data_IF_302987116008
#
_entry.id   IF_302987116008
#
_cell.length_a   1.000
_cell.length_b   1.000
_cell.length_c   1.000
_cell.angle_alpha   90.00
_cell.angle_beta   90.00
_cell.angle_gamma   90.00
#
_symmetry.space_group_name_H-M   'P 1'
#
loop_
_entity.id
_entity.type
_entity.pdbx_description
1 polymer ?
#
# COMPACT_ATOMS: atom_id res chain seq x y z
N UNK A 1 61.33 47.07 -36.97
CA UNK A 1 61.15 47.10 -38.24
C UNK A 1 59.84 47.18 -38.06
N UNK A 2 58.94 48.24 -37.65
CA UNK A 2 58.09 49.27 -38.18
C UNK A 2 57.66 48.44 -39.52
N UNK A 3 56.02 49.01 -39.78
CA UNK A 3 55.44 50.15 -40.26
C UNK A 3 54.27 50.01 -39.78
N UNK A 4 53.11 50.42 -39.22
CA UNK A 4 52.54 51.89 -39.60
C UNK A 4 51.39 51.64 -40.85
N UNK A 5 49.98 52.04 -40.14
CA UNK A 5 49.23 53.03 -40.62
C UNK A 5 47.75 52.28 -41.13
N UNK A 6 46.82 53.08 -41.08
CA UNK A 6 45.78 53.69 -41.20
C UNK A 6 44.53 54.01 -41.01
N UNK A 7 44.34 54.96 -40.44
CA UNK A 7 42.76 56.09 -40.09
C UNK A 7 41.83 55.24 -40.94
N UNK A 8 40.33 54.91 -41.34
CA UNK A 8 39.18 55.69 -41.89
C UNK A 8 37.94 55.51 -41.53
N UNK A 9 37.78 56.88 -40.79
CA UNK A 9 36.10 57.00 -40.52
C UNK A 9 35.17 57.17 -41.50
N UNK A 10 34.15 56.74 -41.38
CA UNK A 10 32.76 57.29 -41.76
C UNK A 10 31.83 56.21 -42.05
N UNK A 11 30.69 56.40 -41.24
CA UNK A 11 29.64 57.02 -40.86
C UNK A 11 28.45 56.81 -40.49
N UNK A 12 27.86 57.77 -39.53
CA UNK A 12 26.49 57.04 -39.04
C UNK A 12 25.51 57.44 -39.85
N UNK A 13 23.93 56.32 -39.73
CA UNK A 13 22.90 56.28 -40.62
C UNK A 13 22.03 55.06 -39.71
N UNK A 14 20.85 55.90 -39.02
CA UNK A 14 20.35 54.69 -38.08
C UNK A 14 18.92 53.94 -38.42
N UNK A 15 18.77 53.02 -37.77
CA UNK A 15 18.03 52.57 -37.72
C UNK A 15 17.46 52.23 -36.29
N UNK A 16 16.09 53.24 -35.86
CA UNK A 16 15.62 52.75 -34.45
C UNK A 16 14.18 51.52 -35.63
N UNK A 17 14.51 49.99 -34.87
CA UNK A 17 14.00 49.26 -34.68
C UNK A 17 13.44 49.02 -33.48
N UNK A 18 11.92 49.17 -33.19
CA UNK A 18 10.99 48.64 -31.88
C UNK A 18 11.44 46.68 -31.56
N UNK A 19 12.38 47.10 -30.58
CA UNK A 19 12.27 45.70 -29.74
C UNK A 19 11.55 45.65 -28.94
N UNK A 20 9.95 44.92 -29.01
CA UNK A 20 9.28 44.70 -27.92
C UNK A 20 9.84 43.85 -26.91
N UNK A 21 9.34 43.97 -25.49
CA UNK A 21 10.00 43.88 -24.26
C UNK A 21 8.50 43.02 -23.91
N UNK A 22 9.21 41.72 -24.25
CA UNK A 22 8.56 40.25 -24.14
C UNK A 22 9.15 40.16 -22.60
N UNK A 23 7.91 40.64 -21.48
CA UNK A 23 8.34 40.21 -20.39
C UNK A 23 8.43 38.88 -20.20
N UNK A 24 9.72 38.41 -19.97
CA UNK A 24 9.76 36.64 -19.18
C UNK A 24 9.38 37.01 -17.71
N UNK A 25 8.42 36.92 -17.27
CA UNK A 25 7.75 36.51 -15.89
C UNK A 25 9.05 35.17 -15.69
N UNK A 26 9.91 35.95 -14.99
CA UNK A 26 10.21 34.67 -14.17
C UNK A 26 9.40 33.67 -13.32
N UNK A 27 9.86 32.66 -13.51
CA UNK A 27 8.41 31.59 -12.94
C UNK A 27 9.73 31.62 -12.18
N UNK A 28 9.14 31.90 -10.75
CA UNK A 28 9.98 31.31 -9.27
C UNK A 28 9.71 30.05 -9.63
N UNK A 29 11.39 29.36 -9.54
CA UNK A 29 11.35 27.92 -9.12
C UNK A 29 10.45 27.20 -7.95
N UNK A 30 9.49 26.46 -8.43
CA UNK A 30 8.32 25.68 -7.16
C UNK A 30 9.44 25.02 -6.49
N UNK A 31 9.69 25.39 -5.37
CA UNK A 31 10.16 25.11 -3.80
C UNK A 31 9.64 23.74 -4.36
N UNK A 32 10.63 22.53 -4.24
CA UNK A 32 10.39 21.37 -3.99
C UNK A 32 9.23 21.24 -2.33
N UNK A 33 8.51 20.57 -2.35
CA UNK A 33 7.32 20.85 -1.03
C UNK A 33 8.37 20.34 -0.09
N UNK A 34 8.75 20.74 1.06
CA UNK A 34 9.35 20.49 2.11
C UNK A 34 8.84 18.93 2.63
N UNK A 35 9.27 17.80 2.94
CA UNK A 35 9.16 16.59 3.46
C UNK A 35 8.12 16.64 4.69
N UNK A 36 7.06 16.23 4.62
CA UNK A 36 6.32 16.71 5.90
C UNK A 36 6.63 15.42 6.83
N UNK A 37 7.00 15.81 8.12
CA UNK A 37 7.22 14.56 9.34
C UNK A 37 6.28 13.69 9.55
N UNK A 38 6.46 13.05 9.79
CA UNK A 38 5.22 11.44 10.15
C UNK A 38 4.89 12.29 11.32
N UNK A 39 3.58 11.66 12.06
CA UNK A 39 2.75 11.91 13.05
C UNK A 39 2.44 10.54 13.85
N UNK A 40 3.35 9.99 14.83
CA UNK A 40 2.94 8.83 15.26
C UNK A 40 1.57 8.82 16.63
N UNK A 41 0.81 8.34 16.67
CA UNK A 41 -0.51 8.67 17.75
C UNK A 41 -0.93 6.85 17.99
N UNK A 42 -1.83 6.85 18.96
CA UNK A 42 -2.24 5.79 19.28
C UNK A 42 -3.81 5.99 19.41
N UNK A 43 -4.62 5.23 18.05
CA UNK A 43 -6.05 5.67 17.76
C UNK A 43 -6.60 4.38 19.10
N UNK A 44 -7.61 4.69 20.02
CA UNK A 44 -8.57 3.92 20.69
C UNK A 44 -9.47 2.95 19.75
N UNK A 45 -9.34 1.81 20.31
CA UNK A 45 -10.10 0.91 19.27
C UNK A 45 -11.38 0.71 19.59
N UNK A 46 -12.54 0.78 18.53
CA UNK A 46 -13.77 0.48 18.89
C UNK A 46 -14.42 -1.17 19.02
N UNK A 47 -13.40 -1.55 18.83
CA UNK A 47 -13.40 -3.45 18.46
C UNK A 47 -13.87 -3.85 20.15
N UNK A 48 -14.65 -4.88 20.04
CA UNK A 48 -15.19 -5.67 21.56
C UNK A 48 -13.72 -5.93 22.38
N UNK A 49 -12.51 -5.85 21.67
CA UNK A 49 -11.34 -6.51 22.38
C UNK A 49 -10.98 -5.09 23.05
N UNK A 50 -10.83 -3.69 22.59
CA UNK A 50 -10.34 -2.72 23.13
C UNK A 50 -9.05 -2.28 22.76
N UNK A 51 -8.13 -2.03 23.56
CA UNK A 51 -7.46 -1.50 23.61
C UNK A 51 -7.06 -0.44 22.65
N UNK A 52 -5.70 -0.14 22.07
CA UNK A 52 -5.35 1.01 21.21
C UNK A 52 -4.40 0.59 19.83
N UNK A 53 -4.66 1.32 18.91
CA UNK A 53 -4.02 0.92 17.51
C UNK A 53 -2.59 2.14 17.41
N UNK A 54 -1.59 1.20 17.52
CA UNK A 54 -0.35 2.62 16.79
C UNK A 54 -0.90 2.59 15.36
N UNK A 55 -0.86 3.74 15.04
CA UNK A 55 -0.66 4.51 13.98
C UNK A 55 0.35 5.86 13.15
N UNK A 56 0.39 5.38 12.37
CA UNK A 56 1.77 6.16 11.47
C UNK A 56 0.89 7.17 10.51
N UNK A 57 0.83 8.58 10.85
CA UNK A 57 0.27 9.41 9.69
C UNK A 57 1.21 10.26 8.82
N UNK A 58 1.47 10.34 7.85
CA UNK A 58 1.55 11.15 6.77
C UNK A 58 1.54 11.85 6.05
N UNK A 59 1.59 13.22 6.64
CA UNK A 59 0.69 14.47 6.34
C UNK A 59 0.98 14.89 4.62
N UNK A 60 -0.09 14.83 4.13
CA UNK A 60 0.64 15.08 2.42
C UNK A 60 1.21 16.80 2.05
N UNK A 61 1.86 16.55 1.45
CA UNK A 61 2.95 17.62 0.99
C UNK A 61 1.99 18.42 0.21
N UNK A 62 0.89 18.71 0.42
CA UNK A 62 0.09 19.61 -0.11
C UNK A 62 -1.47 19.92 0.04
N UNK A 63 -1.95 20.75 -0.05
CA UNK A 63 -3.33 21.42 1.11
C UNK A 63 -4.27 21.78 -0.07
N UNK A 64 -5.70 21.58 -0.65
CA UNK A 64 -6.09 19.87 0.08
C UNK A 64 -5.47 18.73 -0.53
N UNK A 65 -5.80 17.83 0.31
CA UNK A 65 -4.99 16.28 -0.04
C UNK A 65 -5.48 15.80 -1.72
N UNK A 66 -5.00 15.49 -2.15
CA UNK A 66 -5.53 14.61 -3.20
C UNK A 66 -5.86 13.11 -3.72
N UNK A 67 -6.14 12.97 -2.10
CA UNK A 67 -6.55 11.45 -1.87
C UNK A 67 -6.26 10.74 -0.35
N UNK A 68 -6.35 9.86 -0.34
CA UNK A 68 -6.57 9.43 0.97
C UNK A 68 -5.65 7.74 0.92
N UNK A 69 -5.13 6.99 1.44
CA UNK A 69 -4.15 5.86 1.78
C UNK A 69 -4.18 5.37 2.78
N UNK A 70 -4.73 4.08 3.12
CA UNK A 70 -4.61 3.35 4.53
C UNK A 70 -4.06 1.90 4.02
N UNK A 71 -2.37 1.63 4.80
CA UNK A 71 -2.11 1.09 4.47
C UNK A 71 -2.32 -0.24 4.93
N UNK A 72 -2.38 -1.51 5.12
CA UNK A 72 -2.99 -2.94 5.22
C UNK A 72 -1.88 -4.01 5.07
N UNK A 73 -0.68 -4.10 6.02
CA UNK A 73 0.24 -4.35 6.44
C UNK A 73 -0.01 -6.30 6.06
N UNK A 74 1.10 -6.59 5.43
CA UNK A 74 0.89 -8.39 5.39
C UNK A 74 1.11 -9.11 6.76
N UNK A 75 1.14 -10.61 6.48
CA UNK A 75 0.48 -11.03 7.77
C UNK A 75 1.74 -11.98 8.29
N UNK A 76 2.12 -11.79 9.59
CA UNK A 76 2.83 -12.06 10.20
C UNK A 76 4.37 -11.47 10.22
N UNK A 77 5.66 -12.61 9.93
CA UNK A 77 7.04 -11.71 9.58
C UNK A 77 7.06 -11.46 8.34
N UNK A 78 6.46 -11.22 7.42
CA UNK A 78 6.79 -10.91 6.03
C UNK A 78 6.21 -8.64 6.43
N UNK A 79 5.56 -8.64 7.86
CA UNK A 79 4.27 -7.26 8.05
C UNK A 79 6.36 -6.63 8.56
N UNK A 80 7.17 -7.33 9.30
CA UNK A 80 8.43 -6.65 9.76
C UNK A 80 9.51 -7.07 8.57
N UNK A 81 9.54 -7.54 7.61
CA UNK A 81 10.84 -7.77 6.10
C UNK A 81 9.75 -6.36 5.47
N UNK A 82 8.79 -5.86 5.27
CA UNK A 82 8.20 -5.20 4.36
C UNK A 82 7.94 -3.68 5.59
N UNK A 83 8.13 -3.28 6.49
CA UNK A 83 8.51 -1.96 7.25
C UNK A 83 9.68 -0.65 6.57
N UNK A 84 10.51 -1.14 5.66
CA UNK A 84 11.12 -0.26 5.33
C UNK A 84 10.67 -0.17 3.70
N UNK A 85 10.25 -0.64 3.20
CA UNK A 85 9.25 -0.51 1.57
C UNK A 85 7.81 0.15 1.62
N UNK A 86 6.88 0.09 3.14
CA UNK A 86 6.13 0.55 3.41
C UNK A 86 6.13 1.99 3.88
N UNK A 87 7.32 2.12 4.94
CA UNK A 87 8.01 3.27 4.90
C UNK A 87 8.46 4.34 3.84
N UNK A 88 9.00 4.18 2.78
CA UNK A 88 9.18 4.37 1.82
C UNK A 88 8.50 5.02 0.45
N UNK A 89 7.23 4.00 0.46
CA UNK A 89 6.10 4.26 0.03
C UNK A 89 5.00 5.57 0.71
N UNK A 90 4.73 5.50 1.53
CA UNK A 90 4.04 6.14 2.14
C UNK A 90 4.66 7.63 2.01
N UNK A 91 6.01 7.93 2.29
CA UNK A 91 6.82 9.31 1.70
C UNK A 91 6.81 9.34 0.45
N UNK A 92 6.57 8.70 -0.35
CA UNK A 92 6.70 8.78 -1.74
C UNK A 92 5.05 9.34 -1.71
N UNK A 93 3.99 8.30 -1.58
CA UNK A 93 2.83 9.08 -1.97
C UNK A 93 2.44 10.37 -0.85
N UNK A 94 2.93 10.85 0.52
CA UNK A 94 2.92 12.07 1.27
C UNK A 94 3.55 13.14 -0.30
N UNK A 95 4.78 12.83 -0.96
CA UNK A 95 5.51 13.93 -1.43
C UNK A 95 4.59 13.98 -2.79
N UNK A 96 3.76 12.87 -3.17
CA UNK A 96 2.96 12.93 -4.41
C UNK A 96 1.36 14.16 -3.79
N UNK A 97 1.02 14.52 -2.86
CA UNK A 97 -0.31 14.80 -1.98
C UNK A 97 -1.07 14.23 -1.72
N UNK A 98 -0.54 12.73 -1.42
CA UNK A 98 -1.63 11.46 -0.87
C UNK A 98 -1.48 12.49 0.94
N UNK A 99 -2.41 11.69 1.87
CA UNK A 99 -2.61 11.74 3.02
C UNK A 99 -2.34 10.18 3.57
N UNK A 100 -1.06 9.78 3.96
CA UNK A 100 -0.97 7.90 4.02
C UNK A 100 -1.46 8.11 5.57
N UNK A 101 -1.93 7.18 5.94
CA UNK A 101 -1.99 6.14 7.55
C UNK A 101 -1.47 5.03 7.17
N UNK A 102 -0.41 4.17 8.28
CA UNK A 102 0.04 3.22 8.25
C UNK A 102 -0.82 2.78 9.66
N UNK A 103 -1.23 1.70 9.81
CA UNK A 103 -1.88 0.92 10.96
C UNK A 103 -1.16 -0.05 11.33
N UNK A 104 -0.75 -0.23 12.24
CA UNK A 104 -0.73 -1.85 13.51
C UNK A 104 -1.88 -2.46 13.81
N UNK A 105 -2.14 -3.92 12.88
CA UNK A 105 -3.52 -3.89 13.66
C UNK A 105 -3.51 -4.81 15.35
N UNK A 106 -4.58 -5.10 15.47
CA UNK A 106 -4.49 -5.94 16.83
C UNK A 106 -3.53 -6.92 17.05
N UNK A 107 -2.48 -7.01 18.35
CA UNK A 107 -1.31 -7.66 18.45
C UNK A 107 -0.53 -8.15 17.54
N UNK A 108 -0.33 -6.63 16.36
CA UNK A 108 1.01 -6.56 15.42
C UNK A 108 1.38 -5.51 15.67
N UNK A 109 2.85 -5.03 15.62
CA UNK A 109 3.67 -4.02 16.25
C UNK A 109 3.72 -3.24 17.90
N UNK A 110 3.40 -2.39 17.65
CA UNK A 110 2.96 -1.58 18.77
C UNK A 110 1.86 -1.13 19.20
N UNK A 111 0.81 -2.10 18.47
CA UNK A 111 -0.67 -1.94 19.03
C UNK A 111 -0.75 -3.13 20.12
N UNK A 112 -1.68 -2.41 20.96
CA UNK A 112 -2.31 -3.62 22.07
C UNK A 112 -2.92 -4.94 21.84
N UNK A 113 -2.28 -6.29 22.77
CA UNK A 113 -3.04 -7.29 22.32
C UNK A 113 -1.85 -8.18 22.24
N UNK A 114 -1.46 -9.24 22.44
CA UNK A 114 -0.25 -10.21 21.38
C UNK A 114 -1.44 -10.56 20.27
N UNK A 115 -0.27 -11.19 19.18
CA UNK A 115 -0.65 -12.03 17.79
C UNK A 115 -1.40 -12.81 17.96
N UNK A 116 -1.54 -14.03 19.41
CA UNK A 116 -2.49 -14.87 19.25
C UNK A 116 -3.83 -14.23 19.92
N UNK A 117 -3.97 -12.80 20.15
CA UNK A 117 -5.57 -12.03 20.74
C UNK A 117 -6.71 -12.05 19.33
N UNK A 118 -5.75 -11.75 18.31
CA UNK A 118 -6.34 -11.34 16.90
C UNK A 118 -7.38 -12.60 16.73
N UNK A 119 -7.93 -11.87 15.79
CA UNK A 119 -9.01 -12.33 15.21
C UNK A 119 -9.07 -11.75 13.07
N UNK A 120 -9.10 -12.37 12.63
CA UNK A 120 -9.54 -12.32 11.24
C UNK A 120 -10.59 -10.23 10.82
N UNK A 121 -11.85 -10.80 11.67
CA UNK A 121 -12.73 -9.95 11.69
C UNK A 121 -12.41 -8.54 12.71
N UNK A 122 -11.51 -9.05 14.04
CA UNK A 122 -10.86 -7.69 14.34
C UNK A 122 -9.88 -6.94 13.68
N UNK A 123 -8.98 -7.43 12.86
CA UNK A 123 -8.24 -6.61 11.99
C UNK A 123 -8.90 -6.19 10.37
N UNK A 124 -10.36 -6.51 10.17
CA UNK A 124 -11.10 -5.73 9.58
C UNK A 124 -11.44 -4.71 10.14
N UNK A 125 -12.08 -4.60 10.96
CA UNK A 125 -12.59 -3.45 12.00
C UNK A 125 -11.64 -2.65 12.09
N UNK A 126 -10.37 -3.07 12.42
CA UNK A 126 -9.50 -1.60 13.13
C UNK A 126 -8.58 -1.14 11.36
N UNK A 127 -9.19 -1.88 10.03
CA UNK A 127 -9.07 -0.92 8.88
C UNK A 127 -9.72 0.14 8.73
N UNK A 128 -11.05 -0.66 9.01
CA UNK A 128 -12.65 0.50 8.97
C UNK A 128 -12.18 1.67 9.74
N UNK A 129 -11.95 1.52 11.26
CA UNK A 129 -11.95 2.33 11.57
C UNK A 129 -10.71 3.38 11.45
N UNK A 130 -9.12 2.74 10.95
CA UNK A 130 -8.16 3.67 10.18
C UNK A 130 -8.82 4.38 9.14
N UNK A 131 -10.04 3.75 8.64
CA UNK A 131 -10.34 4.45 7.18
C UNK A 131 -11.34 5.58 7.72
N UNK A 132 -12.04 5.48 8.52
CA UNK A 132 -13.18 6.43 9.13
C UNK A 132 -12.18 7.45 10.08
N UNK A 133 -11.00 7.39 10.49
CA UNK A 133 -9.91 8.27 11.09
C UNK A 133 -9.63 9.20 9.79
N UNK A 134 -9.49 8.76 8.72
CA UNK A 134 -8.62 9.26 7.76
C UNK A 134 -9.40 10.34 7.33
N UNK A 135 -10.88 9.86 6.89
CA UNK A 135 -11.74 10.72 6.28
C UNK A 135 -12.10 11.44 7.25
N UNK A 136 -12.46 11.51 8.77
CA UNK A 136 -12.55 12.72 9.71
C UNK A 136 -11.49 13.97 9.72
N UNK A 137 -10.32 13.08 9.94
CA UNK A 137 -9.17 14.06 9.88
C UNK A 137 -9.50 14.99 7.86
N UNK A 138 -9.90 14.42 7.09
CA UNK A 138 -9.73 15.28 6.06
C UNK A 138 -11.10 15.98 5.97
N UNK A 139 -12.04 15.74 6.64
CA UNK A 139 -13.13 16.94 6.49
C UNK A 139 -13.20 17.91 7.75
N UNK A 140 -12.32 18.16 8.36
CA UNK A 140 -11.61 18.57 9.00
C UNK A 140 -10.62 20.22 8.57
N UNK A 141 -9.95 19.46 7.71
CA UNK A 141 -9.05 20.62 7.01
C UNK A 141 -9.47 21.22 5.11
N UNK A 142 -10.73 20.55 4.66
CA UNK A 142 -11.50 20.94 3.46
C UNK A 142 -12.47 20.42 3.84
N UNK A 143 -13.67 21.41 3.36
CA UNK A 143 -15.00 20.71 2.52
C UNK A 143 -14.96 20.16 1.21
N UNK A 144 -14.00 19.89 0.31
CA UNK A 144 -13.48 19.91 -0.76
C UNK A 144 -12.62 18.11 -0.40
N UNK A 145 -12.16 18.27 0.45
CA UNK A 145 -11.67 16.53 0.67
C UNK A 145 -12.37 15.62 0.68
N UNK A 146 -13.62 15.89 1.31
CA UNK A 146 -14.53 14.90 1.17
C UNK A 146 -14.73 14.03 0.45
N UNK A 147 -14.32 14.48 -1.13
CA UNK A 147 -14.65 14.08 -3.03
C UNK A 147 -13.14 13.28 -2.57
N UNK A 148 -12.06 13.60 -2.49
CA UNK A 148 -11.07 12.97 -2.77
C UNK A 148 -11.07 11.15 -2.51
N UNK A 149 -10.85 10.81 -3.33
CA UNK A 149 -10.43 9.40 -3.36
C UNK A 149 -9.83 8.67 -2.20
N UNK A 150 -10.51 7.74 -1.52
CA UNK A 150 -10.02 6.82 -0.48
C UNK A 150 -9.47 5.58 -1.22
N UNK A 151 -7.86 5.38 -1.11
CA UNK A 151 -7.64 4.02 -1.25
C UNK A 151 -7.07 3.18 -0.37
N UNK A 152 -7.47 1.96 -0.25
CA UNK A 152 -6.81 0.47 0.34
C UNK A 152 -5.48 0.09 -0.14
N UNK A 153 -4.36 0.53 0.55
CA UNK A 153 -2.99 -0.22 -0.01
C UNK A 153 -2.63 -1.60 0.52
N UNK A 154 -2.78 -2.64 0.03
CA UNK A 154 -2.65 -4.13 0.66
C UNK A 154 -1.30 -4.39 0.24
N UNK A 155 -0.74 -5.47 1.25
CA UNK A 155 0.33 -6.28 0.54
C UNK A 155 -0.04 -7.93 0.87
N UNK A 156 0.38 -8.78 -0.11
CA UNK A 156 0.23 -9.86 0.56
C UNK A 156 -1.28 -10.82 0.91
N UNK A 157 -1.60 -11.06 2.50
CA UNK A 157 -2.38 -11.00 3.24
C UNK A 157 -3.02 -9.55 3.30
N UNK A 158 -2.57 -8.37 3.11
CA UNK A 158 -3.26 -7.36 3.42
C UNK A 158 -4.00 -6.80 2.16
N UNK A 159 -3.80 -7.38 1.49
CA UNK A 159 -4.69 -7.31 -0.11
C UNK A 159 -6.65 -8.25 0.23
N UNK A 160 -6.49 -9.12 0.68
CA UNK A 160 -7.27 -10.11 1.12
C UNK A 160 -8.17 -8.96 2.76
N UNK A 161 -7.38 -8.98 3.22
CA UNK A 161 -8.17 -7.80 4.33
C UNK A 161 -8.55 -6.12 4.17
N UNK A 162 -7.90 -5.99 2.77
CA UNK A 162 -8.17 -4.81 1.98
C UNK A 162 -9.64 -4.87 1.60
N UNK A 163 -9.85 -6.10 0.98
CA UNK A 163 -11.16 -5.97 -0.25
C UNK A 163 -12.16 -6.27 0.73
N UNK A 164 -11.70 -7.17 1.98
CA UNK A 164 -13.26 -7.33 3.27
C UNK A 164 -13.67 -6.22 3.86
N UNK A 165 -12.25 -5.41 4.18
CA UNK A 165 -12.93 -4.16 4.67
C UNK A 165 -13.48 -2.79 3.80
N UNK A 166 -12.86 -3.00 2.79
CA UNK A 166 -13.74 -2.00 1.54
C UNK A 166 -15.36 -2.23 1.47
N UNK A 167 -15.82 -3.26 1.98
CA UNK A 167 -17.13 -4.20 1.89
C UNK A 167 -17.79 -2.85 3.26
N UNK A 168 -17.15 -3.16 4.12
CA UNK A 168 -17.36 -2.26 5.05
C UNK A 168 -17.27 -0.20 5.28
N UNK A 169 -16.75 -0.32 4.73
CA UNK A 169 -16.19 1.41 4.66
C UNK A 169 -17.79 1.87 3.67
N UNK A 170 -17.70 3.21 4.90
CA UNK A 170 -19.59 3.68 4.17
C UNK A 170 -18.99 4.55 2.77
N UNK A 171 -18.08 4.61 2.74
CA UNK A 171 -17.57 5.33 0.94
C UNK A 171 -17.28 4.07 -0.03
N UNK A 172 -17.41 5.02 -1.33
CA UNK A 172 -16.27 3.83 -2.26
C UNK A 172 -14.87 4.06 -2.23
N UNK A 173 -14.21 2.88 -2.82
CA UNK A 173 -13.01 2.77 -2.44
C UNK A 173 -12.26 2.10 -3.72
N UNK A 174 -10.73 2.53 -3.50
CA UNK A 174 -10.40 2.14 -4.83
C UNK A 174 -9.22 0.97 -4.11
N UNK A 175 -8.63 0.25 -4.81
CA UNK A 175 -7.58 -0.72 -4.11
C UNK A 175 -6.34 -0.52 -4.68
N UNK A 176 -5.01 -0.54 -3.76
CA UNK A 176 -4.17 -0.55 -4.61
C UNK A 176 -3.09 -2.02 -4.10
N UNK A 177 -2.98 -2.85 -4.36
CA UNK A 177 -2.85 -4.24 -4.35
C UNK A 177 -1.24 -4.52 -4.98
N UNK A 178 -0.32 -5.17 -3.58
CA UNK A 178 0.92 -5.01 -3.93
C UNK A 178 1.05 -6.84 -3.69
N UNK A 179 1.44 -8.06 -4.70
CA UNK A 179 1.64 -9.03 -5.07
C UNK A 179 0.30 -9.95 -4.37
N UNK A 180 -1.12 -9.67 -5.01
CA UNK A 180 -2.48 -9.98 -3.97
C UNK A 180 -1.92 -11.43 -4.33
N UNK A 181 -2.59 -12.14 -3.22
CA UNK A 181 -2.80 -13.55 -3.51
C UNK A 181 -4.03 -14.19 -3.60
N UNK A 182 -4.64 -15.24 -4.67
CA UNK A 182 -6.34 -14.96 -5.10
C UNK A 182 -6.79 -15.64 -3.98
N UNK A 183 -6.26 -16.26 -2.72
CA UNK A 183 -6.98 -16.64 -1.83
C UNK A 183 -5.76 -16.71 -0.91
N UNK A 184 -6.20 -16.52 0.80
CA UNK A 184 -5.62 -17.26 2.04
C UNK A 184 -4.71 -17.99 2.22
N UNK A 185 -5.48 -18.99 1.77
CA UNK A 185 -5.09 -20.64 1.93
C UNK A 185 -3.76 -21.38 1.55
N UNK A 186 -3.05 -20.69 0.42
CA UNK A 186 -2.08 -20.77 0.30
C UNK A 186 -0.83 -20.47 1.25
N UNK A 187 -1.26 -18.65 1.42
CA UNK A 187 -0.29 -18.39 1.97
C UNK A 187 -0.24 -19.16 3.88
N UNK A 188 -1.67 -19.39 4.35
CA UNK A 188 -1.25 -19.90 5.57
C UNK A 188 -0.73 -21.70 5.37
N UNK A 189 -0.89 -22.18 4.55
CA UNK A 189 0.02 -23.24 4.02
C UNK A 189 1.35 -23.33 4.62
N UNK A 190 1.81 -21.90 3.31
CA UNK A 190 3.10 -21.20 3.67
C UNK A 190 4.02 -20.82 5.33
N UNK A 191 3.13 -20.49 5.73
CA UNK A 191 3.16 -20.15 7.30
C UNK A 191 3.07 -21.35 8.08
N UNK A 192 2.19 -22.30 8.07
CA UNK A 192 2.59 -23.58 8.84
C UNK A 192 4.07 -24.25 8.36
N UNK A 193 4.00 -24.40 7.16
CA UNK A 193 5.65 -25.11 6.69
C UNK A 193 6.48 -24.33 7.47
N UNK A 194 7.06 -23.02 7.97
CA UNK A 194 8.02 -22.55 8.62
C UNK A 194 8.24 -23.01 9.63
N UNK A 195 7.28 -23.89 10.76
CA UNK A 195 7.13 -24.95 11.59
C UNK A 195 8.21 -26.26 11.51
N UNK A 196 7.74 -27.04 10.08
CA UNK A 196 8.71 -27.82 9.65
C UNK A 196 9.80 -27.42 9.46
N UNK A 197 10.49 -26.20 8.59
CA UNK A 197 11.79 -26.34 8.58
C UNK A 197 12.33 -25.90 9.70
N UNK A 198 12.17 -24.88 11.19
CA UNK A 198 12.49 -25.72 12.27
C UNK A 198 12.55 -26.72 13.01
N UNK A 199 11.97 -27.56 12.77
CA UNK A 199 11.37 -28.59 13.53
C UNK A 199 12.57 -30.00 12.80
N UNK A 200 13.04 -29.74 11.35
CA UNK A 200 13.45 -30.61 10.40
C UNK A 200 15.34 -30.91 11.23
N UNK A 201 15.33 -29.60 12.10
CA UNK A 201 16.20 -30.04 12.69
C UNK A 201 16.33 -31.02 14.25
N UNK A 202 15.24 -30.95 14.07
CA UNK A 202 14.90 -32.16 15.45
C UNK A 202 14.24 -33.61 14.71
N UNK A 203 14.14 -33.83 13.58
CA UNK A 203 14.04 -35.34 13.13
C UNK A 203 12.16 -35.46 12.83
N UNK A 204 11.42 -34.58 13.35
CA UNK A 204 9.97 -35.33 13.27
C UNK A 204 9.26 -34.25 11.95
N UNK A 205 9.86 -34.72 10.92
CA UNK A 205 8.92 -33.42 9.66
C UNK A 205 7.69 -33.82 9.14
N UNK A 206 7.35 -35.24 9.40
CA UNK A 206 6.16 -36.09 8.91
C UNK A 206 4.74 -35.72 9.42
N UNK A 207 3.71 -35.24 9.03
CA UNK A 207 2.08 -35.10 9.57
C UNK A 207 2.49 -33.36 10.50
N UNK A 208 3.14 -32.96 10.99
CA UNK A 208 3.56 -31.74 11.67
C UNK A 208 2.34 -30.58 11.38
N UNK A 209 1.88 -30.64 9.63
CA UNK A 209 1.23 -29.56 9.09
C UNK A 209 -0.34 -29.92 9.27
N UNK A 210 -0.80 -31.25 9.43
CA UNK A 210 -1.89 -31.54 9.29
C UNK A 210 -2.10 -32.07 11.12
N UNK A 211 -1.46 -31.96 11.90
CA UNK A 211 -1.49 -31.82 13.69
C UNK A 211 -1.90 -30.56 13.73
N UNK A 212 -1.11 -29.49 13.30
CA UNK A 212 -1.31 -27.91 13.19
C UNK A 212 -2.49 -27.61 12.58
N UNK A 213 -3.09 -27.95 11.35
CA UNK A 213 -4.44 -27.57 11.25
C UNK A 213 -5.30 -28.09 12.01
N UNK A 214 -5.14 -29.46 12.56
CA UNK A 214 -5.92 -30.07 13.46
C UNK A 214 -6.38 -29.71 14.41
N UNK A 215 -5.13 -29.05 15.39
CA UNK A 215 -5.42 -28.00 16.53
C UNK A 215 -5.81 -26.79 16.12
N UNK A 216 -5.75 -25.76 14.94
CA UNK A 216 -6.12 -24.88 14.67
C UNK A 216 -7.60 -25.16 14.93
N UNK A 217 -8.39 -26.34 13.97
CA UNK A 217 -9.59 -26.79 13.66
C UNK A 217 -10.80 -27.14 14.95
N UNK A 218 -9.65 -27.41 16.19
CA UNK A 218 -10.04 -27.59 17.87
C UNK A 218 -10.12 -26.27 18.04
N UNK A 219 -9.62 -25.22 17.77
CA UNK A 219 -9.78 -24.12 18.41
C UNK A 219 -8.68 -23.89 18.95
N UNK A 220 -7.37 -24.63 19.36
CA UNK A 220 -6.29 -24.42 20.02
C UNK A 220 -5.31 -23.20 19.21
N UNK A 221 -4.23 -22.52 19.91
CA UNK A 221 -3.67 -21.62 19.43
C UNK A 221 -2.12 -22.52 19.40
N UNK A 222 -1.66 -22.38 17.94
CA UNK A 222 0.04 -22.93 17.32
C UNK A 222 0.87 -21.89 17.74
N UNK A 223 2.07 -21.92 18.03
CA UNK A 223 3.40 -21.12 17.74
C UNK A 223 3.87 -21.73 16.54
N UNK A 224 4.12 -20.78 15.68
CA UNK A 224 5.25 -20.68 14.39
C UNK A 224 6.11 -19.78 14.24
N UNK A 225 7.19 -19.60 14.47
CA UNK A 225 8.09 -18.98 14.30
C UNK A 225 7.99 -17.52 15.20
N UNK A 226 7.86 -17.98 16.30
CA UNK A 226 7.51 -16.75 17.43
C UNK A 226 5.88 -16.07 17.58
N UNK A 227 4.85 -16.88 16.74
CA UNK A 227 4.05 -16.12 16.67
C UNK A 227 2.94 -17.08 16.68
N UNK A 228 2.01 -16.50 17.83
CA UNK A 228 0.75 -17.33 18.70
C UNK A 228 -0.06 -17.36 18.03
N UNK A 229 -0.24 -18.10 16.72
CA UNK A 229 -1.65 -17.95 15.79
C UNK A 229 -2.56 -18.45 15.88
N UNK A 230 -3.86 -17.75 16.48
CA UNK A 230 -5.49 -18.24 16.89
C UNK A 230 -6.22 -18.79 15.74
N UNK A 231 -6.19 -19.64 16.10
CA UNK A 231 -7.56 -20.99 15.48
C UNK A 231 -9.01 -19.71 14.23
N UNK A 232 -8.97 -18.14 15.15
CA UNK A 232 -9.57 -17.38 14.45
C UNK A 232 -9.16 -16.48 13.43
N UNK A 233 -7.87 -16.21 13.56
CA UNK A 233 -7.17 -15.43 12.57
C UNK A 233 -6.73 -16.67 11.00
N UNK A 234 -6.47 -18.02 11.74
CA UNK A 234 -6.20 -19.16 10.45
C UNK A 234 -7.53 -19.19 9.77
N UNK A 235 -8.78 -19.47 10.45
CA UNK A 235 -9.74 -19.66 9.87
C UNK A 235 -10.19 -18.45 9.14
N UNK A 236 -10.33 -17.13 8.70
CA UNK A 236 -10.59 -16.28 8.47
C UNK A 236 -9.32 -16.16 7.07
N UNK A 237 -7.89 -16.61 7.36
CA UNK A 237 -7.03 -16.48 6.42
C UNK A 237 -7.44 -17.46 5.18
N UNK A 238 -7.77 -18.52 5.75
CA UNK A 238 -7.78 -19.77 4.98
C UNK A 238 -9.27 -19.52 4.31
N UNK A 239 -10.17 -18.92 4.60
CA UNK A 239 -11.57 -18.51 3.99
C UNK A 239 -11.47 -17.36 3.26
N UNK A 240 -10.20 -16.78 3.28
CA UNK A 240 -10.55 -15.72 2.47
C UNK A 240 -9.94 -15.64 0.80
N UNK A 241 -10.71 -14.84 0.25
CA UNK A 241 -10.68 -14.64 -1.17
C UNK A 241 -10.49 -13.33 -1.79
N UNK A 242 -10.04 -13.24 -3.03
CA UNK A 242 -9.71 -12.47 -3.30
C UNK A 242 -10.71 -11.89 -4.51
N UNK A 243 -12.16 -11.80 -4.08
CA UNK A 243 -12.60 -11.51 -4.76
C UNK A 243 -14.36 -10.70 -4.80
N UNK A 244 -15.05 -10.15 -5.59
CA UNK A 244 -16.21 -9.68 -5.04
C UNK A 244 -16.79 -10.10 -3.62
N UNK A 245 -16.88 -9.37 -2.75
CA UNK A 245 -17.81 -10.65 -1.45
C UNK A 245 -19.03 -10.66 -2.06
N UNK A 246 -20.15 -11.89 -1.98
CA UNK A 246 -21.26 -11.69 -2.02
C UNK A 246 -22.08 -10.66 -1.71
N UNK A 247 -23.01 -9.84 -2.11
CA UNK A 247 -23.70 -8.91 -1.60
C UNK A 247 -23.13 -7.58 -1.19
N UNK A 248 -21.76 -7.39 -1.80
CA UNK A 248 -21.14 -5.94 -1.98
C UNK A 248 -21.75 -5.40 -2.95
N UNK A 249 -22.16 -4.32 -3.08
CA UNK A 249 -22.63 -3.42 -4.22
C UNK A 249 -21.08 -3.08 -5.32
N UNK A 250 -21.57 -3.34 -6.65
CA UNK A 250 -20.61 -3.73 -7.72
C UNK A 250 -19.45 -2.19 -7.80
N UNK A 251 -20.30 -0.90 -6.98
CA UNK A 251 -19.60 0.62 -7.30
C UNK A 251 -18.94 0.51 -5.86
N UNK A 252 -18.60 -0.28 -4.97
CA UNK A 252 -17.76 -0.36 -3.82
C UNK A 252 -16.51 0.19 -3.78
N UNK A 253 -16.17 -0.76 -5.00
CA UNK A 253 -14.85 -0.81 -5.16
C UNK A 253 -14.61 -0.34 -6.90
N UNK A 254 -14.09 1.29 -6.51
CA UNK A 254 -14.24 1.46 -7.76
C UNK A 254 -13.19 1.07 -9.08
N UNK A 255 -11.85 1.08 -8.94
CA UNK A 255 -10.77 1.16 -9.34
C UNK A 255 -10.03 -0.43 -8.63
N UNK A 256 -9.49 -0.98 -9.47
CA UNK A 256 -7.87 -2.09 -8.70
C UNK A 256 -6.52 -1.85 -9.63
N UNK A 257 -5.73 -1.46 -8.84
CA UNK A 257 -4.39 -1.12 -9.17
C UNK A 257 -3.70 -2.60 -8.60
N UNK A 258 -3.45 -3.30 -9.71
CA UNK A 258 -2.73 -4.45 -9.42
C UNK A 258 -1.25 -4.77 -9.73
N UNK A 259 -0.29 -4.78 -8.77
CA UNK A 259 0.75 -4.43 -9.06
C UNK A 259 1.80 -6.07 -8.27
N UNK A 260 2.06 -7.08 -9.24
CA UNK A 260 3.15 -7.71 -8.82
C UNK A 260 4.65 -7.62 -8.82
N UNK A 261 5.60 -8.32 -8.34
CA UNK A 261 6.98 -8.08 -8.39
C UNK A 261 7.19 -9.42 -9.21
N UNK A 262 8.69 -9.62 -9.71
CA UNK A 262 9.22 -10.69 -10.10
C UNK A 262 10.10 -10.30 -10.57
N UNK A 263 11.90 -11.03 -10.23
CA UNK A 263 13.35 -10.72 -10.20
C UNK A 263 13.18 -11.04 -12.22
N UNK A 264 12.45 -12.03 -12.67
CA UNK A 264 12.61 -12.15 -14.36
C UNK A 264 12.28 -10.69 -15.12
N UNK A 265 12.63 -10.10 -16.15
CA UNK A 265 12.57 -8.85 -16.77
C UNK A 265 11.00 -9.13 -17.73
N UNK A 266 10.69 -10.27 -18.22
CA UNK A 266 9.77 -10.76 -18.86
C UNK A 266 8.87 -11.46 -18.23
N UNK A 267 8.61 -11.18 -17.15
CA UNK A 267 7.55 -11.92 -16.44
C UNK A 267 6.10 -11.47 -16.85
N UNK A 268 5.05 -12.18 -16.87
CA UNK A 268 4.06 -11.92 -17.47
C UNK A 268 3.05 -12.46 -15.71
N UNK A 269 1.53 -12.07 -15.52
CA UNK A 269 0.32 -12.17 -14.50
C UNK A 269 0.91 -13.49 -14.72
N UNK A 270 0.41 -14.40 -13.28
CA UNK A 270 0.10 -15.78 -13.20
C UNK A 270 -0.88 -16.12 -14.07
N UNK A 271 -1.62 -17.29 -14.15
CA UNK A 271 -2.44 -17.39 -14.41
C UNK A 271 -4.18 -17.48 -13.68
N UNK A 272 -3.35 -17.73 -12.51
CA UNK A 272 -4.14 -17.35 -11.70
C UNK A 272 -4.89 -15.57 -10.56
N UNK A 273 -3.75 -15.20 -11.13
CA UNK A 273 -3.48 -13.67 -11.19
C UNK A 273 -4.79 -13.08 -12.25
N UNK A 274 -4.47 -13.73 -13.31
CA UNK A 274 -5.29 -13.48 -15.08
C UNK A 274 -6.84 -13.72 -14.72
N UNK A 275 -7.23 -15.31 -14.41
CA UNK A 275 -8.23 -15.51 -13.77
C UNK A 275 -9.12 -14.41 -12.90
N UNK A 276 -8.48 -14.18 -11.55
CA UNK A 276 -8.96 -13.13 -10.57
C UNK A 276 -9.11 -11.84 -11.20
N UNK A 277 -8.17 -11.20 -11.98
CA UNK A 277 -8.72 -10.02 -12.88
C UNK A 277 -9.58 -9.91 -13.56
N UNK A 278 -9.79 -11.17 -14.13
CA UNK A 278 -11.10 -11.27 -15.48
C UNK A 278 -12.32 -11.11 -14.25
N UNK A 279 -12.09 -11.82 -13.70
CA UNK A 279 -13.20 -12.23 -12.75
C UNK A 279 -13.63 -10.96 -11.99
N UNK A 280 -12.99 -9.84 -11.55
CA UNK A 280 -13.34 -8.30 -11.25
C UNK A 280 -13.80 -7.55 -12.32
N UNK A 281 -12.84 -7.80 -13.35
CA UNK A 281 -13.18 -6.92 -14.88
C UNK A 281 -15.01 -7.56 -15.20
N UNK A 282 -15.83 -9.00 -15.36
CA UNK A 282 -16.71 -9.05 -15.34
C UNK A 282 -17.60 -8.83 -14.31
N UNK A 283 -17.22 -8.17 -13.51
CA UNK A 283 -18.33 -7.49 -12.31
C UNK A 283 -18.41 -6.11 -12.48
N UNK A 284 -17.92 -5.62 -13.62
CA UNK A 284 -17.70 -4.16 -14.00
C UNK A 284 -16.67 -3.46 -12.90
N UNK A 285 -15.97 -3.71 -12.25
CA UNK A 285 -14.95 -3.46 -11.43
C UNK A 285 -13.75 -3.17 -12.45
N UNK A 286 -13.07 -1.38 -12.59
CA UNK A 286 -11.37 -0.85 -13.32
C UNK A 286 -10.52 -1.67 -12.64
N UNK A 287 -10.02 -2.69 -13.70
CA UNK A 287 -8.57 -3.42 -12.91
C UNK A 287 -7.61 -2.94 -14.07
N UNK A 288 -6.28 -2.17 -13.58
CA UNK A 288 -5.40 -1.89 -14.35
C UNK A 288 -4.21 -3.26 -13.73
N UNK A 289 -3.61 -3.76 -13.96
CA UNK A 289 -2.15 -4.35 -13.68
C UNK A 289 -0.58 -4.29 -14.41
N UNK A 290 0.15 -4.53 -13.54
CA UNK A 290 1.62 -4.21 -13.90
C UNK A 290 2.50 -5.46 -13.23
N UNK A 291 2.75 -6.18 -13.81
CA UNK A 291 4.23 -6.61 -13.64
C UNK A 291 5.32 -5.95 -13.36
N UNK A 292 6.37 -5.94 -12.34
CA UNK A 292 7.75 -5.16 -11.80
C UNK A 292 8.57 -5.69 -11.54
N UNK A 293 9.81 -5.22 -12.24
CA UNK A 293 10.95 -5.95 -11.52
C UNK A 293 11.48 -5.71 -10.80
N UNK A 294 11.77 -6.11 -9.38
CA UNK A 294 12.00 -6.28 -8.55
C UNK A 294 12.20 -7.66 -7.30
N UNK A 295 12.94 -7.52 -6.62
CA UNK A 295 12.97 -8.61 -5.66
C UNK A 295 11.47 -8.63 -4.69
N UNK A 296 11.37 -9.81 -4.16
CA UNK A 296 10.15 -10.29 -3.32
C UNK A 296 10.38 -9.89 -1.81
N UNK A 297 10.76 -8.29 -1.55
CA UNK A 297 11.02 -8.03 -0.22
C UNK A 297 10.36 -8.45 0.80
N UNK A 298 9.20 -8.69 0.82
CA UNK A 298 8.43 -9.22 1.76
C UNK A 298 8.96 -10.54 2.45
N UNK A 299 9.93 -11.79 1.89
CA UNK A 299 10.32 -13.04 1.96
C UNK A 299 11.57 -12.57 1.83
N UNK A 300 12.60 -12.00 1.73
CA UNK A 300 14.18 -11.78 1.59
C UNK A 300 14.52 -11.85 3.43
N UNK A 301 15.46 -12.17 3.38
CA UNK A 301 16.78 -12.48 4.41
C UNK A 301 16.74 -10.84 5.33
N UNK A 302 17.57 -10.71 4.04
CA UNK A 302 18.31 -9.10 3.58
C UNK A 302 16.94 -7.88 3.74
N UNK A 303 17.16 -6.85 4.28
CA UNK A 303 16.29 -5.76 3.90
C UNK A 303 16.37 -5.83 2.47
N UNK A 304 15.23 -5.76 1.46
CA UNK A 304 15.83 -5.54 -0.01
C UNK A 304 14.56 -4.26 -0.22
N UNK A 305 15.00 -3.28 -1.18
CA UNK A 305 14.42 -2.61 -1.65
C UNK A 305 13.96 -2.47 -3.06
N UNK A 306 12.51 -2.14 -3.64
CA UNK A 306 11.73 -2.17 -5.14
C UNK A 306 11.54 -0.94 -5.44
N UNK A 307 12.13 -0.45 -5.60
CA UNK A 307 12.27 1.05 -6.65
C UNK A 307 11.31 1.16 -7.30
N UNK A 308 11.27 0.09 -8.52
CA UNK A 308 10.46 0.74 -9.53
C UNK A 308 9.21 0.46 -9.15
N UNK A 309 8.58 -0.38 -7.98
CA UNK A 309 7.57 -0.82 -7.38
C UNK A 309 6.97 0.85 -6.46
N UNK A 310 7.69 1.46 -5.87
CA UNK A 310 7.93 2.71 -5.71
C UNK A 310 6.88 3.11 -7.13
N UNK A 311 7.63 3.85 -7.45
CA UNK A 311 7.73 4.96 -8.58
C UNK A 311 6.55 4.30 -9.71
N UNK A 312 6.31 2.97 -9.59
CA UNK A 312 5.14 3.07 -10.06
C UNK A 312 3.67 2.64 -9.17
N UNK A 313 3.54 2.37 -7.91
CA UNK A 313 2.33 3.12 -7.34
C UNK A 313 2.19 4.03 -7.19
N UNK A 314 3.07 5.13 -7.51
CA UNK A 314 2.67 6.97 -7.35
C UNK A 314 1.98 7.15 -8.83
N UNK A 315 2.53 6.34 -9.68
CA UNK A 315 1.81 6.61 -10.61
C UNK A 315 0.54 5.96 -10.68
N UNK A 316 0.05 5.05 -10.56
CA UNK A 316 -0.93 4.21 -10.67
C UNK A 316 -1.83 4.95 -9.86
N UNK A 317 -1.74 5.70 -8.76
CA UNK A 317 -2.81 6.24 -7.89
C UNK A 317 -2.92 7.97 -8.35
N UNK A 318 -1.96 8.16 -8.67
CA UNK A 318 -2.19 9.59 -9.24
C UNK A 318 -2.81 10.11 -10.72
N UNK A 319 -2.91 8.86 -11.72
CA UNK A 319 -3.43 8.80 -12.78
C UNK A 319 -5.36 9.46 -12.60
N UNK A 320 -5.68 10.72 -12.74
CA UNK A 320 -6.76 10.53 -13.04
C UNK A 320 -7.72 9.82 -13.69
N UNK A 321 -8.72 8.82 -13.48
CA UNK A 321 -9.87 8.42 -14.42
C UNK A 321 -10.16 9.90 -15.67
N UNK A 322 -9.45 9.24 -16.92
CA UNK A 322 -10.02 9.60 -17.82
C UNK A 322 -11.61 10.03 -18.07
N UNK A 323 -12.39 10.89 -17.55
CA UNK A 323 -13.73 10.89 -17.58
C UNK A 323 -14.12 11.26 -19.12
#
# INVERSE_FOLDING_TARGET
>A
MAISGVIGEMGAIGLIGLIGLIGVTARHPIQAPMPTRPEAFFLPSDAAVGGQRFCLYHPPAVTPARGFVVYVHPFAEEMNKSRRMAALQSRAFAAAGFAVLQIDLLGCGDSSGDFGDATWAAWVQDIVQGCRWVLAEAALNSDDAAQAPLWLWGLRAGCLLAVEAAAQVDTAVNLLLWQPPASGKPLLQQFLRLKMAGDLLGGQAKGITETLRQQLADGHRVEIAGYSLSAAVAMGLDGAKLTNAPGVPAKKIRRIEWLEVSTREDASLSPISATTIAQWQSAGTTVRNQVINGPAFWQTTEIEEAPLLLAASVNAISEQEAQ
#
